data_IF_630344929367
#
_entry.id   IF_630344929367
#
_cell.length_a   1.000
_cell.length_b   1.000
_cell.length_c   1.000
_cell.angle_alpha   90.00
_cell.angle_beta   90.00
_cell.angle_gamma   90.00
#
_symmetry.space_group_name_H-M   'P 1'
#
loop_
_entity.id
_entity.type
_entity.pdbx_description
1 polymer ?
#
# COMPACT_ATOMS: atom_id res chain seq x y z
N UNK A 1 31.84 -3.04 6.14
CA UNK A 1 30.55 -4.36 6.73
C UNK A 1 29.65 -3.64 7.29
N UNK A 2 28.54 -4.03 7.45
CA UNK A 2 27.48 -2.94 7.93
C UNK A 2 27.43 -3.84 9.09
N UNK A 3 28.03 -2.89 10.58
CA UNK A 3 27.55 -3.70 11.78
C UNK A 3 26.45 -3.87 11.93
N UNK A 4 25.57 -4.51 12.04
CA UNK A 4 23.92 -5.22 11.95
C UNK A 4 23.97 -4.75 13.69
N UNK A 5 25.24 -5.18 14.54
CA UNK A 5 25.01 -4.65 15.97
C UNK A 5 25.05 -2.67 16.50
N UNK A 6 24.83 -2.07 15.15
CA UNK A 6 25.14 -0.59 15.51
C UNK A 6 23.52 -0.50 15.50
N UNK A 7 22.48 -0.96 15.29
CA UNK A 7 20.88 -0.95 14.45
C UNK A 7 20.07 -0.93 16.10
N UNK A 8 20.10 0.06 16.72
CA UNK A 8 19.07 0.15 18.42
C UNK A 8 18.40 -0.75 18.16
N UNK A 9 17.99 -1.41 19.33
CA UNK A 9 16.67 -2.08 19.47
C UNK A 9 15.33 -0.70 19.44
N UNK A 10 15.62 0.60 19.77
CA UNK A 10 14.86 1.49 19.15
C UNK A 10 14.13 2.11 18.07
N UNK A 11 15.39 1.69 17.39
CA UNK A 11 15.18 1.88 15.68
C UNK A 11 14.50 0.69 15.19
N UNK A 12 14.65 -1.04 15.62
CA UNK A 12 13.62 -1.85 15.16
C UNK A 12 12.16 -0.94 15.79
N UNK A 13 11.92 -1.13 17.26
CA UNK A 13 10.90 -1.07 17.82
C UNK A 13 10.19 0.21 16.64
N UNK A 14 10.66 1.30 16.47
CA UNK A 14 10.08 1.88 15.44
C UNK A 14 9.31 1.65 14.30
N UNK A 15 10.55 0.67 13.62
CA UNK A 15 10.25 0.73 12.19
C UNK A 15 9.06 -0.56 12.07
N UNK A 16 8.75 -1.23 13.47
CA UNK A 16 7.62 -2.05 13.43
C UNK A 16 6.14 -1.36 13.87
N UNK A 17 6.51 -0.35 14.88
CA UNK A 17 5.55 0.72 15.09
C UNK A 17 4.82 2.00 13.91
N UNK A 18 5.51 1.88 12.77
CA UNK A 18 5.35 2.33 11.66
C UNK A 18 4.86 1.53 10.96
N UNK A 19 4.86 0.62 11.03
CA UNK A 19 4.27 -1.08 10.25
C UNK A 19 2.91 -1.01 10.75
N UNK A 20 2.90 -1.46 11.90
CA UNK A 20 1.28 -1.21 12.66
C UNK A 20 0.37 -0.75 12.18
N UNK A 21 1.25 1.25 12.07
CA UNK A 21 0.51 2.22 11.69
C UNK A 21 -0.23 1.83 9.91
N UNK A 22 0.63 1.73 9.03
CA UNK A 22 0.86 1.37 7.91
C UNK A 22 -0.26 0.13 7.87
N UNK A 23 0.08 -0.75 8.56
CA UNK A 23 -1.50 -2.08 8.57
C UNK A 23 -2.42 -1.72 8.97
N UNK A 24 -2.75 -0.55 9.81
CA UNK A 24 -4.33 -0.01 10.29
C UNK A 24 -4.48 1.03 8.83
N UNK A 25 -3.92 1.51 8.70
CA UNK A 25 -4.14 2.26 7.36
C UNK A 25 -4.66 1.65 6.06
N UNK A 26 -3.81 0.74 5.48
CA UNK A 26 -4.16 -0.08 4.74
C UNK A 26 -5.18 -1.15 4.84
N UNK A 27 -5.36 -1.67 6.29
CA UNK A 27 -6.53 -2.33 6.67
C UNK A 27 -7.85 -1.06 6.58
N UNK A 28 -8.11 -0.10 6.81
CA UNK A 28 -9.00 1.11 6.38
C UNK A 28 -9.62 0.89 4.79
N UNK A 29 -8.38 1.41 3.95
CA UNK A 29 -8.85 1.04 2.48
C UNK A 29 -9.34 -0.41 2.76
N UNK A 30 -8.52 -1.51 2.25
CA UNK A 30 -9.43 -2.81 2.51
C UNK A 30 -10.92 -2.96 2.71
N UNK A 31 -11.22 -2.55 4.39
CA UNK A 31 -12.69 -2.50 4.80
C UNK A 31 -13.40 -2.03 3.63
N UNK A 32 -13.09 -0.46 3.24
CA UNK A 32 -14.12 0.11 2.31
C UNK A 32 -14.67 -0.74 0.96
N UNK A 33 -13.16 -1.51 0.50
CA UNK A 33 -12.97 -2.08 -0.73
C UNK A 33 -14.17 -3.56 -0.73
N UNK A 34 -13.53 -4.39 0.88
CA UNK A 34 -14.93 -5.63 1.04
C UNK A 34 -16.23 -5.07 1.44
N UNK A 35 -16.49 -4.24 1.58
CA UNK A 35 -17.56 -3.75 1.71
C UNK A 35 -18.72 -3.10 0.38
N UNK A 36 -17.60 -2.98 -0.62
CA UNK A 36 -17.79 -3.07 -1.51
C UNK A 36 -17.82 -3.84 -2.83
N UNK A 37 -17.93 -5.15 -1.99
CA UNK A 37 -17.56 -6.58 -2.74
C UNK A 37 -16.42 -6.72 -3.87
N UNK A 38 -15.45 -6.31 -3.38
CA UNK A 38 -14.35 -6.14 -4.19
C UNK A 38 -13.16 -7.14 -3.85
N UNK A 39 -12.33 -7.98 -4.70
CA UNK A 39 -11.44 -9.01 -4.53
C UNK A 39 -10.24 -8.90 -3.28
N UNK A 40 -9.85 -7.40 -3.26
CA UNK A 40 -8.84 -6.86 -2.39
C UNK A 40 -9.11 -6.36 -1.20
N UNK A 41 -9.11 -6.94 -0.13
CA UNK A 41 -10.28 -6.59 1.33
C UNK A 41 -8.74 -6.41 2.25
N UNK A 42 -9.03 -6.00 3.60
CA UNK A 42 -8.64 -5.48 4.65
C UNK A 42 -7.21 -6.27 4.93
N UNK A 43 -7.02 -7.95 4.81
CA UNK A 43 -5.84 -7.93 5.09
C UNK A 43 -4.43 -7.95 4.30
N UNK A 44 -5.02 -7.83 2.55
CA UNK A 44 -4.23 -8.10 2.04
C UNK A 44 -4.00 -6.47 1.63
N UNK A 45 -4.73 -5.30 1.92
CA UNK A 45 -4.61 -4.29 1.92
C UNK A 45 -3.68 -4.09 3.05
N UNK A 46 -3.59 -4.48 4.30
CA UNK A 46 -2.73 -4.14 5.38
C UNK A 46 -1.38 -4.89 5.13
N UNK A 47 -1.04 -6.02 4.39
CA UNK A 47 0.00 -6.67 4.19
C UNK A 47 1.18 -5.66 3.31
N UNK A 48 0.13 -5.27 2.33
CA UNK A 48 0.73 -4.72 0.82
C UNK A 48 1.44 -3.07 1.89
N UNK A 49 0.50 -2.73 2.48
CA UNK A 49 0.70 -1.30 2.98
C UNK A 49 2.36 -1.52 4.26
N UNK A 50 1.99 -2.72 4.96
CA UNK A 50 3.15 -2.83 5.97
C UNK A 50 4.31 -3.49 5.64
N UNK A 51 3.94 -4.39 4.44
CA UNK A 51 5.46 -4.17 3.99
C UNK A 51 6.75 -3.71 3.32
N UNK A 52 5.30 -2.53 2.56
CA UNK A 52 6.16 -0.89 1.78
C UNK A 52 6.85 -0.34 2.88
N UNK A 53 6.16 -0.48 4.02
CA UNK A 53 6.91 0.39 5.53
C UNK A 53 8.20 0.43 5.96
N UNK A 54 7.85 -1.61 5.91
CA UNK A 54 9.63 -1.92 6.27
C UNK A 54 10.09 -1.66 5.23
N UNK A 55 10.35 -2.23 4.45
CA UNK A 55 11.17 -2.31 3.34
C UNK A 55 12.06 -0.63 3.13
N UNK A 56 11.05 0.18 3.10
CA UNK A 56 11.97 1.72 2.95
C UNK A 56 12.72 2.41 4.39
N UNK A 57 11.88 1.69 5.42
CA UNK A 57 12.78 1.81 6.67
C UNK A 57 13.57 1.21 6.85
N UNK A 58 13.66 0.01 6.47
CA UNK A 58 15.28 -0.87 6.70
C UNK A 58 16.16 -0.41 5.50
N UNK A 59 15.58 0.34 4.17
CA UNK A 59 16.41 1.06 3.16
C UNK A 59 16.93 2.22 3.56
N UNK A 60 16.39 3.28 4.55
CA UNK A 60 16.29 4.23 4.87
C UNK A 60 17.83 3.83 6.10
N UNK A 61 17.23 3.15 6.88
CA UNK A 61 18.60 2.56 8.03
C UNK A 61 19.94 2.56 7.58
N UNK A 62 19.72 1.43 5.99
CA UNK A 62 21.18 0.97 5.69
C UNK A 62 21.74 2.08 4.64
N UNK A 63 20.82 2.99 4.65
CA UNK A 63 21.95 4.44 3.99
C UNK A 63 22.39 5.21 4.97
N UNK A 64 22.27 5.67 5.88
CA UNK A 64 22.72 5.99 6.90
C UNK A 64 23.98 5.54 7.47
N UNK A 65 23.63 4.37 7.39
CA UNK A 65 24.93 3.74 8.15
C UNK A 65 26.13 3.50 7.01
N UNK A 66 25.57 3.07 6.16
CA UNK A 66 26.57 2.64 4.88
C UNK A 66 26.99 4.09 3.59
N UNK A 67 26.77 5.13 4.46
CA UNK A 67 27.46 6.57 3.51
C UNK A 67 28.20 6.53 1.90
N UNK A 68 26.99 5.08 1.54
CA UNK A 68 27.42 5.00 0.29
C UNK A 68 26.38 4.48 -0.78
N UNK A 69 24.61 4.83 -0.46
CA UNK A 69 23.51 4.19 -0.52
C UNK A 69 23.41 5.44 -1.20
N UNK A 70 22.12 5.01 -2.47
CA UNK A 70 20.91 5.40 -2.92
C UNK A 70 19.84 5.57 -2.18
N UNK A 71 19.41 6.16 -1.07
CA UNK A 71 17.75 5.85 -0.83
C UNK A 71 16.87 5.90 -1.52
N UNK A 72 16.87 6.19 -2.28
CA UNK A 72 15.77 5.83 -3.18
C UNK A 72 15.79 4.65 -3.68
N UNK A 73 16.60 3.41 -3.78
CA UNK A 73 16.86 1.64 -4.57
C UNK A 73 15.45 1.52 -3.54
N UNK A 74 15.42 1.81 -2.37
CA UNK A 74 14.16 0.45 -1.23
C UNK A 74 13.01 1.29 -1.66
N UNK A 75 12.78 2.50 -2.51
CA UNK A 75 11.58 3.05 -2.88
C UNK A 75 11.55 2.75 -4.14
N UNK A 76 12.24 2.77 -5.20
CA UNK A 76 12.24 1.87 -6.12
C UNK A 76 11.84 0.69 -6.74
N UNK A 77 12.49 -0.25 -5.97
CA UNK A 77 12.19 -1.93 -5.56
C UNK A 77 10.75 -1.51 -4.60
N UNK A 78 10.09 -0.92 -4.42
CA UNK A 78 8.54 -1.22 -3.76
C UNK A 78 8.02 -0.90 -5.15
N UNK A 79 8.11 0.06 -5.39
CA UNK A 79 7.36 0.74 -6.83
C UNK A 79 6.98 -0.13 -8.23
N UNK A 80 8.45 -0.76 -8.33
CA UNK A 80 8.52 -1.77 -9.06
C UNK A 80 7.82 -3.19 -8.90
N UNK A 81 8.11 -3.63 -7.80
CA UNK A 81 7.30 -4.80 -7.28
C UNK A 81 5.60 -4.62 -7.09
N UNK A 82 5.58 -3.59 -6.35
CA UNK A 82 4.05 -3.10 -6.94
C UNK A 82 3.23 -3.34 -8.16
N UNK A 83 4.31 -2.61 -9.06
CA UNK A 83 3.71 -2.55 -10.36
C UNK A 83 3.49 -3.60 -11.41
N UNK A 84 4.21 -4.91 -11.18
CA UNK A 84 4.23 -6.25 -11.41
C UNK A 84 2.91 -7.01 -10.86
N UNK A 85 2.53 -6.83 -9.55
CA UNK A 85 1.64 -7.19 -8.50
C UNK A 85 -0.23 -6.32 -9.24
N UNK A 86 0.36 -5.37 -9.59
CA UNK A 86 -0.79 -4.38 -10.34
C UNK A 86 -1.16 -5.02 -11.58
N UNK A 87 -0.60 -5.49 -12.41
CA UNK A 87 -0.45 -6.30 -13.93
C UNK A 87 -1.40 -7.55 -13.43
N UNK A 88 -0.80 -8.64 -12.60
CA UNK A 88 -1.20 -9.78 -11.99
C UNK A 88 -2.53 -9.55 -11.56
N UNK A 89 -2.83 -8.29 -10.83
CA UNK A 89 -4.49 -8.32 -10.46
C UNK A 89 -5.32 -7.77 -11.60
N UNK A 90 -4.91 -7.45 -12.75
CA UNK A 90 -5.37 -6.99 -14.01
C UNK A 90 -5.93 -8.73 -14.57
N UNK A 91 -4.86 -9.04 -14.77
CA UNK A 91 -5.11 -10.45 -15.86
C UNK A 91 -5.82 -11.52 -15.07
N UNK A 92 -6.15 -11.51 -13.56
CA UNK A 92 -6.29 -12.77 -12.80
C UNK A 92 -8.04 -12.19 -12.30
N UNK A 93 -8.29 -11.18 -12.48
CA UNK A 93 -9.88 -10.74 -12.94
C UNK A 93 -10.49 -10.93 -14.15
N UNK A 94 -9.98 -11.59 -15.43
CA UNK A 94 -10.05 -11.54 -16.07
C UNK A 94 -11.20 -12.98 -16.57
N UNK A 95 -10.33 -13.96 -15.50
CA UNK A 95 -10.47 -15.10 -15.92
C UNK A 95 -11.94 -16.17 -15.36
N UNK A 96 -12.61 -15.04 -14.92
CA UNK A 96 -13.91 -15.75 -14.29
C UNK A 96 -14.94 -15.30 -14.57
N UNK A 97 -15.17 -15.54 -16.24
CA UNK A 97 -16.44 -15.12 -16.92
C UNK A 97 -17.39 -14.02 -16.63
N UNK A 98 -16.55 -12.75 -16.40
CA UNK A 98 -16.93 -11.30 -16.55
C UNK A 98 -16.45 -10.84 -17.59
N UNK A 99 -17.28 -10.17 -18.64
CA UNK A 99 -16.32 -9.54 -19.70
C UNK A 99 -16.05 -7.93 -19.61
N UNK A 100 -15.44 -7.90 -18.13
CA UNK A 100 -15.79 -6.47 -17.71
C UNK A 100 -14.08 -6.42 -17.35
N UNK A 101 -13.73 -4.78 -17.14
CA UNK A 101 -12.52 -4.31 -16.90
C UNK A 101 -12.40 -4.33 -15.74
N UNK A 102 -12.65 -5.26 -14.82
CA UNK A 102 -12.69 -5.39 -13.24
C UNK A 102 -11.84 -5.53 -12.29
N UNK A 103 -10.64 -5.38 -12.77
CA UNK A 103 -8.80 -5.74 -12.21
C UNK A 103 -8.43 -3.78 -12.54
N UNK A 104 -8.54 -3.48 -12.71
CA UNK A 104 -7.66 -1.78 -13.07
C UNK A 104 -7.57 -0.92 -12.16
N UNK A 105 -9.27 -1.11 -11.17
CA UNK A 105 -9.24 -0.43 -9.97
C UNK A 105 -8.55 -0.85 -9.10
N UNK A 106 -8.62 -2.22 -8.80
CA UNK A 106 -8.35 -2.98 -7.90
C UNK A 106 -6.15 -2.68 -7.29
N UNK A 107 -6.05 -2.84 -8.70
CA UNK A 107 -4.55 -2.46 -9.14
C UNK A 107 -3.70 -1.56 -8.79
N UNK A 108 -4.86 -0.03 -8.77
CA UNK A 108 -4.63 0.77 -8.84
C UNK A 108 -4.71 1.21 -7.15
N UNK A 109 -5.83 0.57 -6.79
CA UNK A 109 -5.93 0.23 -5.18
C UNK A 109 -4.88 -0.07 -4.32
N UNK A 110 -4.49 -0.97 -5.04
CA UNK A 110 -2.92 -1.68 -4.03
C UNK A 110 -1.93 -0.97 -4.75
N UNK A 111 -1.82 0.00 -5.65
CA UNK A 111 -0.40 0.34 -5.82
C UNK A 111 -0.44 1.82 -4.88
N UNK A 112 -1.62 2.43 -4.73
CA UNK A 112 -1.56 4.12 -3.96
C UNK A 112 -1.98 3.62 -2.35
N UNK A 113 -2.41 2.03 -2.33
CA UNK A 113 -2.13 1.82 -0.53
C UNK A 113 -0.67 1.44 -0.49
N UNK A 114 0.32 0.99 -1.51
CA UNK A 114 1.64 0.56 -0.85
C UNK A 114 1.85 2.01 -0.56
N UNK A 115 1.93 2.94 -2.07
CA UNK A 115 2.72 4.61 -1.68
C UNK A 115 2.18 5.05 -0.40
N UNK A 116 1.39 4.64 0.69
CA UNK A 116 0.87 5.15 2.32
C UNK A 116 1.96 4.29 2.59
N UNK A 117 2.14 3.21 2.96
CA UNK A 117 3.19 2.13 3.25
C UNK A 117 4.70 3.05 3.13
N UNK A 118 5.02 3.26 1.99
CA UNK A 118 6.35 4.05 1.89
C UNK A 118 5.93 5.09 2.89
N UNK A 119 5.18 5.92 2.65
CA UNK A 119 5.09 7.20 3.23
C UNK A 119 5.49 6.96 4.84
N UNK A 120 4.58 6.37 5.69
CA UNK A 120 4.80 5.86 6.76
C UNK A 120 5.83 5.16 7.20
N UNK A 121 6.69 4.46 6.41
CA UNK A 121 8.05 3.77 6.78
C UNK A 121 8.66 5.08 6.12
N UNK A 122 8.71 5.95 5.96
CA UNK A 122 9.93 6.73 5.65
C UNK A 122 10.00 8.08 7.02
N UNK A 123 8.61 8.11 7.67
CA UNK A 123 8.12 8.67 8.85
C UNK A 123 7.48 9.83 8.59
N UNK A 124 6.64 9.95 6.91
CA UNK A 124 5.52 10.70 6.84
C UNK A 124 3.91 10.44 6.96
N UNK A 125 4.32 10.09 8.10
CA UNK A 125 3.08 8.99 9.00
C UNK A 125 1.44 10.41 8.54
N UNK A 126 1.78 11.49 9.03
CA UNK A 126 0.46 12.65 8.26
C UNK A 126 0.30 12.54 6.60
N UNK A 127 1.18 12.67 6.25
CA UNK A 127 0.88 12.08 4.57
C UNK A 127 0.20 10.73 4.10
N UNK A 128 0.85 9.66 4.90
CA UNK A 128 0.23 8.61 5.20
C UNK A 128 -1.32 8.33 5.15
N UNK A 129 -1.55 8.96 6.29
CA UNK A 129 -3.23 9.25 6.84
C UNK A 129 -3.78 10.14 5.94
N UNK A 130 -3.48 11.56 5.23
CA UNK A 130 -3.50 12.09 4.47
C UNK A 130 -4.16 12.04 3.28
N UNK A 131 -3.59 10.56 2.35
CA UNK A 131 -3.31 10.10 1.03
C UNK A 131 -4.47 8.97 1.28
N UNK A 132 -4.57 8.16 2.71
CA UNK A 132 -5.27 7.27 3.13
C UNK A 132 -6.68 7.95 2.90
N UNK A 133 -7.15 8.96 3.41
CA UNK A 133 -8.09 9.76 3.27
C UNK A 133 -8.77 10.03 2.11
N UNK A 134 -7.89 10.36 1.25
CA UNK A 134 -7.72 10.94 -0.42
C UNK A 134 -8.09 9.56 -0.70
N UNK A 135 -7.75 8.27 -0.97
CA UNK A 135 -8.01 7.01 -1.18
C UNK A 135 -9.91 6.93 -1.00
N UNK A 136 -9.54 6.92 0.06
CA UNK A 136 -11.06 6.54 0.88
C UNK A 136 -12.38 7.41 0.40
N UNK A 137 -12.22 8.96 0.29
CA UNK A 137 -13.29 9.54 -1.17
C UNK A 137 -13.11 9.34 -2.06
N UNK A 138 -12.44 9.05 -2.37
CA UNK A 138 -12.35 9.13 -4.27
C UNK A 138 -12.96 6.97 -4.53
N UNK A 139 -12.78 6.27 -3.61
CA UNK A 139 -13.81 4.54 -3.47
C UNK A 139 -15.11 5.11 -2.87
N UNK A 140 -15.26 5.42 -2.12
CA UNK A 140 -16.25 6.10 -1.51
C UNK A 140 -17.68 7.00 -2.76
N UNK A 141 -16.63 7.33 -3.15
CA UNK A 141 -17.32 8.89 -4.55
C UNK A 141 -17.58 7.79 -5.65
N UNK A 142 -16.88 6.55 -6.38
CA UNK A 142 -17.03 5.89 -7.22
C UNK A 142 -18.22 4.81 -7.49
N UNK A 143 -18.75 4.63 -5.63
CA UNK A 143 -19.66 3.48 -5.30
C UNK A 143 -20.80 4.58 -5.35
N UNK A 144 -20.76 5.51 -4.89
CA UNK A 144 -22.25 6.25 -4.71
C UNK A 144 -22.93 6.36 -6.60
N UNK A 145 -21.76 6.89 -7.18
CA UNK A 145 -22.26 7.05 -8.55
C UNK A 145 -22.66 5.52 -8.98
N UNK A 146 -22.18 4.62 -8.96
CA UNK A 146 -22.08 3.09 -10.00
C UNK A 146 -24.29 2.46 -8.88
N UNK A 147 -24.16 3.03 -7.33
CA UNK A 147 -25.31 2.50 -7.15
C UNK A 147 -26.81 3.23 -7.51
N UNK A 148 -26.20 4.43 -8.08
CA UNK A 148 -27.32 5.37 -8.99
C UNK A 148 -27.42 5.01 -10.30
N UNK A 149 -26.25 4.10 -10.69
CA UNK A 149 -26.80 4.41 -12.63
C UNK A 149 -27.35 2.82 -12.16
N UNK A 150 -27.05 2.10 -11.36
CA UNK A 150 -27.97 0.85 -11.45
C UNK A 150 -29.76 1.00 -11.18
N UNK A 151 -30.19 1.97 -10.47
CA UNK A 151 -31.25 2.45 -9.96
C UNK A 151 -32.33 2.56 -11.53
N UNK A 152 -31.73 2.47 -12.26
CA UNK A 152 -32.41 3.03 -13.73
C UNK A 152 -32.46 2.26 -14.68
N UNK A 153 -31.87 1.04 -15.00
CA UNK A 153 -31.69 -0.02 -15.30
C UNK A 153 -32.98 -1.29 -14.39
#
# INVERSE_FOLDING_TARGET
MIDLNSVDLWQQAGVVIDAVIAAVLGSLIGWERDRAGKSAGPRTMALVCASSAVIVAIGAVIDIEAQYGDPTRALHAVITGIGFLGAGLIFTNTGAGSSGIGGVTTAATVFATAAVGVAVGLGFQVAGAGLTLVILIILRSTQVIERTTNRHD
#
